data_IF_587048378491
#
_entry.id   IF_587048378491
#
_cell.length_a   1.000
_cell.length_b   1.000
_cell.length_c   1.000
_cell.angle_alpha   90.00
_cell.angle_beta   90.00
_cell.angle_gamma   90.00
#
_symmetry.space_group_name_H-M   'P 1'
#
loop_
_entity.id
_entity.type
_entity.pdbx_description
1 polymer ?
#
# COMPACT_ATOMS: atom_id res chain seq x y z
N UNK A 1 9.42 -13.43 -10.71
CA UNK A 1 9.12 -12.46 -9.88
C UNK A 1 10.32 -10.89 -10.51
N UNK A 2 10.00 -10.00 -10.65
CA UNK A 2 10.45 -8.43 -10.47
C UNK A 2 11.93 -8.44 -9.47
N UNK A 3 12.82 -8.31 -10.33
CA UNK A 3 14.28 -7.95 -9.24
C UNK A 3 14.15 -6.90 -9.09
N UNK A 4 13.69 -6.10 -8.36
CA UNK A 4 13.29 -4.57 -7.73
C UNK A 4 13.99 -4.93 -6.51
N UNK A 5 14.90 -4.09 -6.45
CA UNK A 5 15.68 -3.61 -4.88
C UNK A 5 14.61 -3.32 -3.79
N UNK A 6 15.27 -3.54 -2.48
CA UNK A 6 14.36 -2.99 -1.47
C UNK A 6 14.77 -1.64 -0.89
N UNK A 7 14.71 -0.53 -1.09
CA UNK A 7 15.24 0.37 -0.12
C UNK A 7 14.63 0.30 1.49
N UNK A 8 15.66 0.63 2.07
CA UNK A 8 15.68 1.44 3.58
C UNK A 8 15.12 3.02 3.48
N UNK A 9 14.46 3.24 4.48
CA UNK A 9 13.70 4.30 4.96
C UNK A 9 14.80 5.39 4.84
N UNK A 10 15.84 5.40 5.13
CA UNK A 10 17.19 5.81 5.37
C UNK A 10 17.74 7.04 4.02
N UNK A 11 17.22 5.35 2.48
CA UNK A 11 17.72 5.99 1.30
C UNK A 11 16.55 6.94 0.67
N UNK A 12 15.71 7.09 1.18
CA UNK A 12 14.14 8.31 0.67
C UNK A 12 14.65 9.28 0.84
N UNK A 13 14.52 9.85 -0.03
CA UNK A 13 14.84 11.57 -0.18
C UNK A 13 13.51 12.51 0.06
N UNK A 14 12.30 11.72 -0.42
CA UNK A 14 11.59 12.40 -0.27
C UNK A 14 10.88 11.47 0.97
N UNK A 15 10.54 12.68 1.82
CA UNK A 15 10.02 12.59 3.46
C UNK A 15 8.77 12.14 3.59
N UNK A 16 7.81 12.88 2.98
CA UNK A 16 6.56 11.78 2.92
C UNK A 16 6.30 10.12 2.39
N UNK A 17 7.15 9.53 1.64
CA UNK A 17 7.40 8.61 1.02
C UNK A 17 7.99 7.92 2.23
N UNK A 18 9.20 8.59 2.77
CA UNK A 18 9.49 8.19 4.30
C UNK A 18 9.09 7.60 4.85
N UNK A 19 8.31 8.36 5.87
CA UNK A 19 7.17 8.94 6.90
C UNK A 19 6.38 7.05 6.61
N UNK A 20 5.72 6.97 5.56
CA UNK A 20 4.93 5.97 4.76
C UNK A 20 5.29 4.64 4.78
N UNK A 21 6.80 4.32 4.33
CA UNK A 21 7.84 3.38 4.64
C UNK A 21 8.15 2.53 6.40
N UNK A 22 8.40 3.87 6.85
CA UNK A 22 8.64 3.49 8.26
C UNK A 22 6.87 3.64 8.87
N UNK A 23 6.05 4.03 9.01
CA UNK A 23 4.65 3.38 9.02
C UNK A 23 4.31 2.18 9.25
N UNK A 24 4.45 1.56 7.80
CA UNK A 24 4.59 0.40 6.90
C UNK A 24 5.16 -0.67 7.70
N UNK A 25 6.49 -0.26 8.21
CA UNK A 25 7.35 -1.41 8.73
C UNK A 25 6.95 -1.54 10.17
N UNK A 26 6.53 -0.26 10.92
CA UNK A 26 6.19 -0.19 12.25
C UNK A 26 4.51 -0.95 12.97
N UNK A 27 3.59 -1.03 11.43
CA UNK A 27 2.48 -1.50 11.49
C UNK A 27 2.20 -2.99 10.85
N UNK A 28 2.89 -3.61 9.91
CA UNK A 28 3.30 -4.54 9.06
C UNK A 28 2.29 -3.94 7.98
N UNK A 29 1.59 -3.17 7.53
CA UNK A 29 0.32 -2.88 6.40
C UNK A 29 0.94 -1.01 6.24
N UNK A 30 0.44 -1.00 4.64
CA UNK A 30 0.62 -2.05 3.54
C UNK A 30 2.13 -2.84 3.70
N UNK A 31 2.20 -3.94 3.01
CA UNK A 31 3.38 -5.06 3.74
C UNK A 31 4.31 -4.01 3.31
N UNK A 32 5.80 -4.12 3.82
CA UNK A 32 6.76 -3.08 4.03
C UNK A 32 7.68 -3.42 3.05
N UNK A 33 7.38 -4.81 2.14
CA UNK A 33 8.47 -4.74 1.10
C UNK A 33 7.73 -4.58 -0.27
N UNK A 34 6.86 -3.81 -0.36
CA UNK A 34 5.66 -3.50 -1.00
C UNK A 34 5.84 -2.12 -1.23
N UNK A 35 5.66 -1.29 0.19
CA UNK A 35 6.17 0.11 0.20
C UNK A 35 7.32 0.56 -0.22
N UNK A 36 8.32 -0.06 0.78
CA UNK A 36 9.82 0.08 -0.23
C UNK A 36 10.09 -0.38 -1.31
N UNK A 37 9.37 -1.46 -2.38
CA UNK A 37 9.28 -1.37 -3.95
C UNK A 37 8.55 -0.06 -4.38
N UNK A 38 7.75 0.30 -3.45
CA UNK A 38 6.78 1.85 -4.33
C UNK A 38 7.78 2.85 -4.22
N UNK A 39 8.74 3.01 -2.88
CA UNK A 39 9.54 4.09 -2.43
C UNK A 39 10.77 4.33 -3.46
N UNK A 40 10.99 3.66 -4.67
CA UNK A 40 11.54 3.91 -6.04
C UNK A 40 11.63 5.20 -6.61
N UNK A 41 9.83 5.30 -6.35
CA UNK A 41 9.25 6.36 -7.30
C UNK A 41 8.31 6.92 -6.39
N UNK A 42 8.51 8.10 -5.76
CA UNK A 42 7.68 8.22 -4.82
C UNK A 42 6.06 9.03 -5.33
N UNK A 43 5.94 9.12 -6.31
CA UNK A 43 4.57 9.54 -7.07
C UNK A 43 3.72 8.57 -6.57
N UNK A 44 4.01 7.40 -7.28
CA UNK A 44 3.70 6.27 -7.75
C UNK A 44 3.11 5.40 -6.12
N UNK A 45 3.90 5.75 -5.02
CA UNK A 45 3.60 5.48 -3.24
C UNK A 45 2.57 6.32 -2.90
N UNK A 46 2.54 7.69 -3.45
CA UNK A 46 1.60 8.47 -3.38
C UNK A 46 0.36 8.49 -3.80
N UNK A 47 0.51 7.90 -4.83
CA UNK A 47 -1.04 7.28 -5.78
C UNK A 47 -1.45 6.68 -4.85
N UNK A 48 -0.72 5.12 -4.43
CA UNK A 48 -0.93 4.39 -4.04
C UNK A 48 -1.54 4.58 -2.62
N UNK A 49 -0.87 5.20 -1.93
CA UNK A 49 -1.32 5.41 -0.31
C UNK A 49 -2.35 6.22 -0.18
N UNK A 50 -2.09 7.53 -0.76
CA UNK A 50 -3.19 8.61 -0.92
C UNK A 50 -4.85 7.98 -1.10
N UNK A 51 -5.18 7.16 -2.29
CA UNK A 51 -5.87 6.41 -2.48
C UNK A 51 -6.29 5.18 -1.95
N UNK A 52 -5.73 4.56 -1.27
CA UNK A 52 -6.26 3.56 -0.22
C UNK A 52 -6.46 4.20 0.80
N UNK A 53 -6.25 5.29 1.55
CA UNK A 53 -6.73 6.30 2.63
C UNK A 53 -8.11 7.00 2.23
N UNK A 54 -8.34 7.11 1.13
CA UNK A 54 -9.40 7.77 0.65
C UNK A 54 -10.60 6.72 0.62
N UNK A 55 -9.91 5.22 0.39
CA UNK A 55 -11.07 4.01 -0.25
C UNK A 55 -11.21 3.16 0.62
N UNK A 56 -10.48 2.88 1.23
CA UNK A 56 -10.30 2.25 2.37
C UNK A 56 -10.34 2.45 4.24
N UNK A 57 -10.66 3.82 4.69
CA UNK A 57 -10.71 4.39 5.74
C UNK A 57 -11.70 3.75 6.56
N UNK A 58 -11.40 3.07 7.20
CA UNK A 58 -12.73 2.42 8.33
C UNK A 58 -13.34 3.42 9.20
N UNK A 59 -12.38 4.60 9.61
CA UNK A 59 -13.21 5.85 10.43
C UNK A 59 -14.67 6.27 9.86
N UNK A 60 -13.63 6.63 8.21
CA UNK A 60 -14.94 7.52 7.53
C UNK A 60 -15.69 6.33 7.34
N UNK A 61 -15.74 5.29 6.62
CA UNK A 61 -16.14 4.27 6.19
C UNK A 61 -16.92 4.98 5.05
N UNK A 62 -15.74 5.36 3.65
CA UNK A 62 -15.97 5.96 2.76
C UNK A 62 -16.87 5.38 1.68
N UNK A 63 -17.95 5.74 0.69
CA UNK A 63 -18.65 5.25 -0.41
C UNK A 63 -19.62 4.31 0.05
N UNK A 64 -20.81 3.40 -0.46
CA UNK A 64 -21.67 2.62 -0.64
C UNK A 64 -21.99 1.67 0.23
N UNK A 65 -20.96 0.73 0.28
CA UNK A 65 -20.44 -0.72 1.12
C UNK A 65 -19.48 -0.45 1.99
N UNK A 66 -19.74 -1.68 2.72
CA UNK A 66 -19.08 -1.88 4.16
C UNK A 66 -18.17 -2.56 3.68
N UNK A 67 -16.83 -2.17 4.79
CA UNK A 67 -15.07 -2.66 4.01
C UNK A 67 -15.26 -3.93 3.97
N UNK A 68 -16.18 -4.58 4.44
CA UNK A 68 -15.57 -6.53 4.55
C UNK A 68 -15.96 -6.78 2.85
N UNK A 69 -17.10 -6.06 2.35
CA UNK A 69 -17.62 -6.34 1.20
C UNK A 69 -16.63 -5.79 -0.25
N UNK A 70 -15.42 -4.84 0.77
CA UNK A 70 -14.34 -4.44 -0.03
C UNK A 70 -13.33 -4.84 -0.22
N UNK A 71 -12.80 -5.51 0.74
CA UNK A 71 -12.17 -6.68 1.20
C UNK A 71 -11.99 -7.97 0.44
N UNK A 72 -13.46 -8.54 0.31
CA UNK A 72 -14.01 -9.28 -0.17
C UNK A 72 -13.60 -9.50 -2.16
N UNK A 73 -13.55 -8.49 -2.50
CA UNK A 73 -14.10 -8.11 -4.26
C UNK A 73 -12.51 -7.88 -3.94
N UNK A 74 -11.48 -7.34 -3.02
CA UNK A 74 -10.20 -7.22 -3.49
C UNK A 74 -9.78 -8.78 -3.42
N UNK A 75 -9.77 -9.52 -2.60
CA UNK A 75 -9.36 -11.17 -2.85
C UNK A 75 -9.97 -11.65 -3.96
N UNK A 76 -10.93 -11.20 -4.27
CA UNK A 76 -11.60 -12.42 -5.63
C UNK A 76 -10.74 -11.94 -6.36
N UNK A 77 -10.40 -10.44 -7.02
CA UNK A 77 -9.60 -10.39 -7.80
C UNK A 77 -8.51 -10.66 -8.22
N UNK A 78 -7.81 -10.48 -6.83
CA UNK A 78 -5.97 -11.18 -6.72
C UNK A 78 -6.21 -12.76 -6.78
N UNK A 79 -7.67 -13.38 -6.61
CA UNK A 79 -7.27 -14.59 -6.41
C UNK A 79 -7.85 -15.13 -8.23
N UNK A 80 -8.73 -14.11 -8.65
CA UNK A 80 -8.57 -14.72 -10.31
C UNK A 80 -7.31 -14.17 -11.18
N UNK A 81 -6.36 -13.05 -10.78
CA UNK A 81 -5.69 -12.51 -11.71
C UNK A 81 -4.39 -13.66 -11.18
N UNK A 82 -5.02 -14.81 -10.35
CA UNK A 82 -3.42 -15.44 -9.59
C UNK A 82 -2.16 -14.23 -9.29
N UNK A 83 -2.57 -13.33 -8.69
CA UNK A 83 -1.65 -12.78 -7.42
C UNK A 83 -1.86 -13.45 -5.92
N UNK A 84 -0.36 -13.89 -6.31
CA UNK A 84 -0.12 -14.38 -4.77
C UNK A 84 0.80 -13.56 -3.60
N UNK A 85 0.96 -12.50 -3.92
CA UNK A 85 0.96 -11.03 -2.66
C UNK A 85 -0.26 -11.14 -2.68
#
# INVERSE_FOLDING_TARGET
MARISYLAPEEISDPEARAWLEESIERGRPGPENQSIRAHQPDVMRAFTVTRKLLFNKKTQPGVVEHELKELIRTYIAYSLKCEY
#
